data_IF_226297579586
#
_entry.id   IF_226297579586
#
_cell.length_a   1.000
_cell.length_b   1.000
_cell.length_c   1.000
_cell.angle_alpha   90.00
_cell.angle_beta   90.00
_cell.angle_gamma   90.00
#
_symmetry.space_group_name_H-M   'P 1'
#
loop_
_entity.id
_entity.type
_entity.pdbx_description
1 polymer ?
#
# COMPACT_ATOMS: atom_id res chain seq x y z
N UNK A 1 -22.92 44.38 -31.70
CA UNK A 1 -21.59 43.96 -30.84
C UNK A 1 -21.81 43.95 -29.24
N UNK A 2 -21.77 44.83 -28.85
CA UNK A 2 -21.89 44.96 -27.60
C UNK A 2 -22.64 44.71 -26.72
N UNK A 3 -23.76 44.13 -26.94
CA UNK A 3 -24.65 42.86 -26.20
C UNK A 3 -24.51 41.39 -26.39
N UNK A 4 -23.91 41.05 -27.79
CA UNK A 4 -23.29 39.66 -27.44
C UNK A 4 -22.41 39.42 -26.29
N UNK A 5 -21.90 40.62 -26.14
CA UNK A 5 -20.32 40.47 -25.72
C UNK A 5 -20.47 40.56 -24.01
N UNK A 6 -21.59 41.29 -23.55
CA UNK A 6 -22.01 40.95 -22.21
C UNK A 6 -22.69 39.75 -21.69
N UNK A 7 -23.86 39.23 -22.99
CA UNK A 7 -23.94 38.02 -22.78
C UNK A 7 -22.81 37.23 -22.38
N UNK A 8 -21.96 36.67 -23.38
CA UNK A 8 -21.08 35.79 -23.21
C UNK A 8 -20.21 36.00 -21.79
N UNK A 9 -19.86 37.39 -22.09
CA UNK A 9 -19.02 37.55 -20.19
C UNK A 9 -20.64 37.06 -19.15
N UNK A 10 -21.64 36.78 -19.29
CA UNK A 10 -22.20 37.18 -18.35
C UNK A 10 -22.26 35.40 -18.27
N UNK A 11 -22.22 34.71 -19.25
CA UNK A 11 -22.45 32.85 -19.15
C UNK A 11 -20.87 32.64 -18.68
N UNK A 12 -19.55 33.00 -19.00
CA UNK A 12 -18.83 32.93 -18.82
C UNK A 12 -18.60 33.08 -16.86
N UNK A 13 -18.95 33.84 -16.55
CA UNK A 13 -18.80 34.42 -15.04
C UNK A 13 -19.94 33.18 -14.46
N UNK A 14 -21.02 32.74 -15.01
CA UNK A 14 -21.86 31.80 -14.63
C UNK A 14 -21.46 30.64 -14.48
N UNK A 15 -20.61 29.86 -15.64
CA UNK A 15 -19.73 29.17 -15.60
C UNK A 15 -18.08 29.13 -14.98
N UNK A 16 -17.94 29.97 -14.55
CA UNK A 16 -17.11 29.75 -13.89
C UNK A 16 -17.17 30.10 -11.94
N UNK A 17 -18.77 30.66 -11.93
CA UNK A 17 -18.79 29.92 -10.68
C UNK A 17 -19.20 28.71 -10.13
N UNK A 18 -20.00 28.20 -11.11
CA UNK A 18 -20.56 26.76 -11.38
C UNK A 18 -19.28 25.79 -11.22
N UNK A 19 -18.34 26.38 -11.87
CA UNK A 19 -17.22 25.47 -11.86
C UNK A 19 -16.28 25.32 -10.56
N UNK A 20 -16.67 26.76 -9.92
CA UNK A 20 -15.63 27.01 -8.32
C UNK A 20 -16.80 25.94 -7.53
N UNK A 21 -18.27 26.09 -7.29
CA UNK A 21 -19.29 25.84 -6.27
C UNK A 21 -18.53 24.00 -6.94
N UNK A 22 -18.45 22.88 -7.92
CA UNK A 22 -18.01 21.97 -8.36
C UNK A 22 -16.29 21.43 -8.47
N UNK A 23 -16.04 22.15 -8.02
CA UNK A 23 -14.30 21.90 -8.15
C UNK A 23 -13.83 20.68 -7.94
N UNK A 24 -14.57 19.97 -6.69
CA UNK A 24 -13.66 19.03 -6.13
C UNK A 24 -14.26 17.73 -7.31
N UNK A 25 -15.90 17.82 -7.41
CA UNK A 25 -15.92 16.96 -8.40
C UNK A 25 -15.43 16.94 -9.71
N UNK A 26 -15.14 17.73 -10.46
CA UNK A 26 -14.32 18.50 -11.52
C UNK A 26 -13.16 17.88 -11.64
N UNK A 27 -12.53 18.07 -10.14
CA UNK A 27 -10.90 17.42 -10.22
C UNK A 27 -11.35 16.24 -10.00
N UNK A 28 -12.22 15.48 -9.37
CA UNK A 28 -11.96 13.75 -9.28
C UNK A 28 -12.36 13.48 -10.65
N UNK A 29 -13.62 13.94 -11.41
CA UNK A 29 -13.62 13.82 -12.78
C UNK A 29 -12.71 13.64 -13.54
N UNK A 30 -11.66 14.99 -13.81
CA UNK A 30 -10.46 14.57 -14.00
C UNK A 30 -9.59 14.16 -14.16
N UNK A 31 -9.03 13.36 -12.74
CA UNK A 31 -8.59 12.18 -12.11
C UNK A 31 -8.58 11.32 -12.92
N UNK A 32 -10.17 10.68 -12.53
CA UNK A 32 -11.18 9.35 -12.94
C UNK A 32 -10.70 9.15 -14.85
N UNK A 33 -11.13 10.25 -15.41
CA UNK A 33 -10.83 10.04 -16.78
C UNK A 33 -9.18 9.96 -17.16
N UNK A 34 -8.33 10.49 -16.48
CA UNK A 34 -6.90 10.40 -16.72
C UNK A 34 -6.19 8.70 -16.58
N UNK A 35 -6.41 9.03 -15.66
CA UNK A 35 -6.43 7.10 -15.17
C UNK A 35 -6.76 6.38 -15.72
N UNK A 36 -8.48 6.32 -16.66
CA UNK A 36 -8.96 5.40 -17.10
C UNK A 36 -7.72 5.58 -18.75
N UNK A 37 -7.53 6.58 -18.58
CA UNK A 37 -6.60 6.39 -20.39
C UNK A 37 -5.14 6.56 -20.24
N UNK A 38 -4.22 6.23 -19.04
CA UNK A 38 -2.59 6.69 -19.06
C UNK A 38 -1.86 5.33 -18.68
N UNK A 39 -2.75 4.40 -18.49
CA UNK A 39 -2.51 2.99 -18.16
C UNK A 39 -2.12 1.91 -18.72
N UNK A 40 -1.32 1.90 -19.94
CA UNK A 40 -1.08 0.63 -20.37
C UNK A 40 -0.18 0.13 -19.70
N UNK A 41 -0.91 -1.62 -18.51
CA UNK A 41 -0.17 -2.23 -18.21
C UNK A 41 1.05 -2.91 -19.03
N UNK A 42 2.26 -2.85 -18.77
CA UNK A 42 3.37 -3.08 -19.72
C UNK A 42 3.59 -4.54 -19.65
N UNK A 43 4.00 -5.41 -20.68
CA UNK A 43 3.80 -6.98 -20.68
C UNK A 43 4.55 -7.77 -19.09
N UNK A 44 4.24 -8.78 -18.73
CA UNK A 44 4.74 -9.81 -18.08
C UNK A 44 6.11 -9.93 -18.22
N UNK A 45 7.00 -8.94 -16.81
CA UNK A 45 8.75 -9.58 -17.03
C UNK A 45 9.08 -10.78 -16.21
N UNK A 46 9.93 -11.42 -16.73
CA UNK A 46 10.48 -12.80 -16.07
C UNK A 46 11.09 -11.99 -14.70
N UNK A 47 10.62 -11.67 -13.65
CA UNK A 47 11.69 -12.34 -12.50
C UNK A 47 12.11 -13.21 -12.50
N UNK A 48 13.73 -12.77 -12.14
CA UNK A 48 14.82 -14.41 -12.56
C UNK A 48 14.86 -14.43 -10.43
N UNK A 49 14.18 -15.53 -9.79
CA UNK A 49 14.32 -16.07 -8.80
C UNK A 49 15.38 -16.78 -8.36
N UNK A 50 16.31 -16.41 -7.39
CA UNK A 50 17.39 -17.58 -6.89
C UNK A 50 16.88 -18.83 -6.52
N UNK A 51 16.94 -20.03 -7.53
CA UNK A 51 16.67 -21.35 -7.17
C UNK A 51 17.33 -21.48 -6.18
N UNK A 52 16.50 -22.25 -5.06
CA UNK A 52 17.40 -22.73 -4.16
C UNK A 52 18.11 -23.84 -4.41
N UNK A 53 18.77 -24.34 -3.34
CA UNK A 53 19.31 -26.09 -3.74
C UNK A 53 18.05 -27.06 -3.94
N UNK A 54 18.35 -27.69 -5.11
CA UNK A 54 17.47 -28.75 -5.40
C UNK A 54 17.06 -29.96 -3.87
N UNK A 55 18.22 -30.02 -3.32
CA UNK A 55 17.97 -30.75 -2.48
C UNK A 55 18.11 -29.85 -0.46
N UNK A 56 17.73 -30.28 0.20
CA UNK A 56 18.08 -29.50 1.17
C UNK A 56 19.15 -30.04 2.04
N UNK A 57 20.51 -29.02 2.14
CA UNK A 57 21.44 -28.89 3.06
C UNK A 57 21.78 -29.56 4.04
N UNK A 58 20.25 -29.16 4.70
CA UNK A 58 20.65 -30.66 6.21
C UNK A 58 19.44 -31.03 6.50
N UNK A 59 19.51 -31.87 7.47
CA UNK A 59 18.83 -33.47 7.69
C UNK A 59 17.51 -32.78 8.17
N UNK A 60 16.34 -33.05 8.28
CA UNK A 60 14.89 -32.39 8.42
C UNK A 60 14.63 -31.92 9.86
N UNK A 61 15.20 -33.12 10.91
CA UNK A 61 15.45 -33.07 12.19
C UNK A 61 16.45 -31.94 12.70
N UNK A 62 17.11 -31.45 12.02
CA UNK A 62 17.97 -30.59 12.10
C UNK A 62 17.72 -28.90 11.94
N UNK A 63 16.81 -28.68 10.68
CA UNK A 63 16.58 -27.73 10.36
C UNK A 63 15.29 -26.92 11.25
N UNK A 64 15.86 -25.59 11.04
CA UNK A 64 14.59 -24.69 12.08
C UNK A 64 13.23 -24.61 10.85
N UNK A 65 12.43 -24.55 11.34
CA UNK A 65 10.62 -24.82 11.14
C UNK A 65 10.53 -23.28 9.82
N UNK A 66 10.03 -23.69 8.62
CA UNK A 66 10.11 -22.41 7.46
C UNK A 66 8.84 -21.66 8.38
N UNK A 67 8.84 -20.41 8.10
CA UNK A 67 7.99 -19.42 8.33
C UNK A 67 7.51 -18.47 7.64
N UNK A 68 6.09 -18.84 7.30
CA UNK A 68 5.54 -17.36 6.59
C UNK A 68 4.59 -16.70 7.40
N UNK A 69 4.70 -15.32 7.32
CA UNK A 69 4.49 -14.44 7.68
C UNK A 69 3.28 -13.75 6.42
N UNK A 70 1.79 -13.52 6.66
CA UNK A 70 0.78 -13.37 6.19
C UNK A 70 -0.08 -11.75 6.72
N UNK A 71 0.29 -11.10 6.10
CA UNK A 71 -0.67 -9.79 6.23
C UNK A 71 -1.61 -9.70 5.47
N UNK A 72 -2.50 -9.46 5.63
CA UNK A 72 -3.81 -8.63 5.51
C UNK A 72 -3.95 -7.25 5.16
N UNK A 73 -4.24 -6.52 4.15
CA UNK A 73 -4.14 -5.27 4.21
C UNK A 73 -5.78 -5.26 4.51
N UNK A 74 -5.94 -3.89 5.23
CA UNK A 74 -7.39 -3.59 5.62
C UNK A 74 -8.56 -4.73 5.74
N UNK A 75 -7.92 -5.67 6.24
CA UNK A 75 -8.98 -6.91 6.59
C UNK A 75 -9.56 -6.09 8.04
N UNK A 76 -10.96 -6.17 8.23
CA UNK A 76 -11.41 -6.12 9.72
C UNK A 76 -11.77 -7.61 10.07
N UNK A 77 -12.03 -7.03 11.19
CA UNK A 77 -12.27 -8.37 12.13
C UNK A 77 -13.21 -9.03 12.14
N UNK A 78 -14.37 -8.45 11.27
CA UNK A 78 -15.96 -9.47 11.04
C UNK A 78 -15.78 -9.44 9.52
N UNK A 79 -14.43 -9.43 8.59
CA UNK A 79 -15.12 -10.42 7.27
C UNK A 79 -14.32 -11.09 7.46
N UNK A 80 -14.00 -11.95 7.76
CA UNK A 80 -13.79 -13.50 8.19
C UNK A 80 -14.66 -13.87 8.86
N UNK A 81 -14.68 -15.32 8.30
CA UNK A 81 -15.52 -16.48 9.07
C UNK A 81 -15.65 -16.62 10.12
N UNK A 82 -14.55 -17.22 10.47
CA UNK A 82 -13.78 -17.88 11.93
C UNK A 82 -13.94 -16.99 13.03
N UNK A 83 -14.08 -15.74 12.99
CA UNK A 83 -15.11 -14.98 14.33
C UNK A 83 -16.37 -14.23 14.55
N UNK A 84 -17.30 -15.59 13.27
CA UNK A 84 -18.33 -15.68 13.44
C UNK A 84 -18.92 -14.46 12.07
N UNK A 85 -18.39 -13.73 11.61
CA UNK A 85 -18.61 -12.54 10.77
C UNK A 85 -18.50 -13.09 9.13
N UNK A 86 -18.24 -12.72 8.10
CA UNK A 86 -18.08 -12.33 6.74
C UNK A 86 -18.84 -11.72 6.28
N UNK A 87 -18.01 -11.46 5.22
CA UNK A 87 -18.81 -10.36 3.88
C UNK A 87 -20.14 -10.60 3.91
N UNK A 88 -20.96 -9.80 3.20
CA UNK A 88 -21.97 -9.94 2.98
C UNK A 88 -23.44 -10.26 4.03
N UNK A 89 -23.31 -9.88 4.86
CA UNK A 89 -24.12 -10.94 5.99
C UNK A 89 -23.50 -12.24 6.08
N UNK A 90 -22.41 -12.54 6.17
CA UNK A 90 -21.84 -13.63 6.38
C UNK A 90 -21.79 -14.44 4.94
N UNK A 91 -22.49 -14.13 4.35
CA UNK A 91 -23.05 -15.04 2.80
C UNK A 91 -21.27 -15.32 2.37
N UNK A 92 -19.94 -14.30 2.13
CA UNK A 92 -18.84 -14.84 2.06
C UNK A 92 -18.15 -15.32 2.92
N UNK A 93 -17.63 -16.56 2.81
CA UNK A 93 -17.12 -17.25 3.75
C UNK A 93 -15.30 -17.48 3.10
N UNK A 94 -14.61 -17.49 4.38
CA UNK A 94 -13.07 -18.19 4.20
C UNK A 94 -12.53 -19.37 4.96
N UNK A 95 -13.05 -20.28 4.06
CA UNK A 95 -12.97 -22.21 4.67
C UNK A 95 -11.58 -21.87 4.76
N UNK A 96 -10.55 -21.60 3.99
CA UNK A 96 -9.36 -21.96 4.23
C UNK A 96 -8.80 -21.29 5.80
N UNK A 97 -9.31 -19.78 5.76
CA UNK A 97 -8.89 -19.11 6.87
C UNK A 97 -9.17 -19.72 8.46
N UNK A 98 -10.63 -20.00 8.28
CA UNK A 98 -11.64 -20.56 8.85
C UNK A 98 -10.05 -22.28 9.34
N UNK A 99 -10.16 -23.22 8.19
CA UNK A 99 -9.45 -24.08 8.67
C UNK A 99 -8.16 -24.12 9.07
N UNK A 100 -7.38 -23.01 9.52
CA UNK A 100 -6.31 -22.46 9.29
C UNK A 100 -5.76 -22.18 10.97
N UNK A 101 -7.23 -21.53 11.07
CA UNK A 101 -7.72 -21.33 12.98
C UNK A 101 -7.99 -22.30 13.47
N UNK A 102 -8.79 -23.84 12.83
CA UNK A 102 -9.33 -25.09 13.72
C UNK A 102 -8.17 -26.03 13.30
N UNK A 103 -6.89 -25.89 12.84
CA UNK A 103 -5.71 -26.65 12.84
C UNK A 103 -4.52 -25.95 13.55
N UNK A 104 -4.52 -24.43 13.77
CA UNK A 104 -3.47 -23.83 14.38
C UNK A 104 -4.34 -22.99 15.81
N UNK A 105 -3.31 -22.10 16.35
CA UNK A 105 -3.86 -21.41 17.31
C UNK A 105 -4.66 -19.93 17.14
N UNK A 106 -5.70 -19.92 17.34
CA UNK A 106 -6.25 -18.15 17.40
C UNK A 106 -5.88 -17.22 18.50
N UNK A 107 -5.30 -16.16 18.27
CA UNK A 107 -5.45 -14.90 19.05
C UNK A 107 -6.57 -13.95 19.25
N UNK A 108 -7.19 -14.15 20.08
CA UNK A 108 -8.60 -13.57 20.42
C UNK A 108 -8.44 -11.77 20.84
N UNK A 109 -7.28 -11.89 21.70
CA UNK A 109 -6.50 -10.47 21.80
C UNK A 109 -5.66 -9.83 21.01
N UNK A 110 -5.70 -9.86 19.78
CA UNK A 110 -4.29 -9.23 18.88
C UNK A 110 -5.03 -8.26 18.73
N UNK A 111 -4.04 -7.13 18.82
CA UNK A 111 -4.34 -5.62 18.38
C UNK A 111 -3.27 -5.26 17.36
N UNK A 112 -3.65 -4.09 16.45
CA UNK A 112 -2.89 -3.47 15.45
C UNK A 112 -2.35 -2.53 16.42
N UNK A 113 -1.03 -2.14 16.41
CA UNK A 113 -0.37 -0.71 16.84
C UNK A 113 -0.89 0.06 15.99
N UNK A 114 -1.24 0.40 15.47
CA UNK A 114 -1.60 1.75 14.73
C UNK A 114 -2.80 1.16 14.00
N UNK A 115 -3.74 2.12 13.75
CA UNK A 115 -5.13 2.20 12.61
C UNK A 115 -4.80 2.30 11.54
N UNK A 116 -3.88 2.81 10.82
CA UNK A 116 -2.92 3.14 9.48
C UNK A 116 -1.88 1.64 9.22
N UNK A 117 -1.49 1.61 7.92
CA UNK A 117 -1.04 0.24 7.44
C UNK A 117 0.37 0.73 7.84
N UNK A 118 0.93 1.88 7.15
CA UNK A 118 2.58 1.61 7.52
C UNK A 118 2.93 2.00 8.81
N UNK A 119 2.36 1.83 10.06
CA UNK A 119 3.05 2.47 11.28
C UNK A 119 2.89 0.68 11.83
N UNK A 120 1.96 0.43 11.21
CA UNK A 120 1.27 -1.29 12.04
C UNK A 120 2.15 -1.92 11.30
N UNK A 121 2.89 -1.78 10.21
CA UNK A 121 3.98 -2.51 9.19
C UNK A 121 5.18 -2.81 9.91
N UNK A 122 5.31 -1.61 10.31
CA UNK A 122 6.62 -1.22 11.12
C UNK A 122 6.57 -1.98 12.34
N UNK A 123 5.68 -2.08 13.31
CA UNK A 123 5.36 -2.42 14.47
C UNK A 123 5.80 -4.54 14.10
N UNK A 124 5.37 -4.48 13.22
CA UNK A 124 4.99 -6.21 13.13
C UNK A 124 6.86 -6.66 12.36
N UNK A 125 7.03 -5.39 11.62
CA UNK A 125 8.72 -6.10 11.08
C UNK A 125 9.68 -5.75 12.23
N UNK A 126 9.45 -4.96 12.93
CA UNK A 126 10.57 -4.73 14.19
C UNK A 126 10.02 -4.85 15.99
N UNK A 127 8.88 -5.44 15.94
CA UNK A 127 8.00 -5.64 17.31
C UNK A 127 8.39 -4.52 18.31
N UNK A 128 8.27 -2.99 17.46
CA UNK A 128 8.34 -1.93 18.30
C UNK A 128 7.11 -1.17 17.99
N UNK A 129 6.38 -0.27 19.27
CA UNK A 129 5.15 0.78 18.92
C UNK A 129 6.02 1.64 17.89
N UNK A 130 5.17 2.20 17.17
CA UNK A 130 5.61 3.19 16.29
C UNK A 130 6.43 4.39 16.57
N UNK A 131 5.47 4.91 18.03
CA UNK A 131 6.17 6.42 18.80
C UNK A 131 7.61 5.88 19.33
N UNK A 132 8.29 4.40 19.24
CA UNK A 132 9.32 4.10 19.17
C UNK A 132 10.62 4.41 18.69
N UNK A 133 10.08 3.70 17.19
CA UNK A 133 10.80 4.12 15.72
C UNK A 133 10.62 5.59 15.38
N UNK A 134 9.76 6.19 16.17
CA UNK A 134 9.42 7.42 15.02
C UNK A 134 8.57 7.42 14.15
N UNK A 135 7.96 6.88 13.44
CA UNK A 135 7.52 6.02 12.58
C UNK A 135 6.19 5.97 12.68
N UNK A 136 4.86 6.94 12.77
CA UNK A 136 3.91 7.08 13.42
C UNK A 136 2.79 7.29 12.67
N UNK A 137 3.14 7.83 10.98
CA UNK A 137 1.93 7.87 10.03
C UNK A 137 2.36 7.61 8.73
N UNK A 138 1.33 7.39 7.78
CA UNK A 138 1.78 6.88 6.31
C UNK A 138 2.15 8.01 5.91
N UNK A 139 3.79 7.51 4.96
CA UNK A 139 4.49 8.49 4.12
C UNK A 139 3.32 9.01 3.19
N UNK A 140 3.65 10.51 2.87
CA UNK A 140 2.63 11.21 2.06
C UNK A 140 3.50 11.61 0.96
N UNK A 141 3.01 11.92 -0.93
CA UNK A 141 3.44 13.10 -0.89
C UNK A 141 3.29 14.23 -1.07
N UNK A 142 4.17 15.17 -1.44
CA UNK A 142 3.53 16.84 -1.23
C UNK A 142 2.34 17.07 -2.29
N UNK A 143 1.40 17.72 -1.23
CA UNK A 143 0.22 18.25 -1.71
C UNK A 143 -0.70 17.25 -1.56
N UNK A 144 -0.53 16.22 -1.07
CA UNK A 144 -1.73 15.17 -0.75
C UNK A 144 -2.63 15.65 0.00
N UNK A 145 -2.04 15.87 1.41
CA UNK A 145 -2.45 16.33 2.74
C UNK A 145 -3.75 16.74 2.54
N UNK A 146 -3.43 18.44 2.07
CA UNK A 146 -4.12 19.10 1.79
C UNK A 146 -5.48 19.15 0.93
N UNK A 147 -5.85 17.90 -0.29
CA UNK A 147 -6.61 17.18 -0.82
C UNK A 147 -7.35 16.43 0.51
N UNK A 148 -6.72 15.45 0.11
CA UNK A 148 -7.27 14.76 1.58
C UNK A 148 -8.33 15.46 2.40
N UNK A 149 -7.82 16.49 3.19
CA UNK A 149 -8.52 17.41 4.21
C UNK A 149 -9.57 18.31 3.17
N UNK A 150 -9.48 18.41 2.31
CA UNK A 150 -10.87 19.09 1.24
C UNK A 150 -11.83 18.17 0.87
N UNK A 151 -11.13 17.09 0.67
CA UNK A 151 -12.37 15.44 0.21
C UNK A 151 -12.66 15.28 1.61
N UNK A 152 -12.20 15.19 2.91
CA UNK A 152 -12.57 15.20 3.65
C UNK A 152 -14.15 15.75 4.61
N UNK A 153 -13.44 16.91 4.21
CA UNK A 153 -14.49 18.47 4.46
C UNK A 153 -15.56 18.14 3.93
N UNK A 154 -15.67 17.73 2.84
CA UNK A 154 -16.83 17.54 1.36
C UNK A 154 -17.82 16.21 2.20
N UNK A 155 -17.20 15.60 2.89
CA UNK A 155 -18.05 14.14 3.20
C UNK A 155 -18.46 14.02 4.61
N UNK A 156 -20.22 14.30 4.65
CA UNK A 156 -21.09 14.01 5.55
C UNK A 156 -21.13 13.05 5.67
N UNK A 157 -20.05 12.58 6.68
CA UNK A 157 -20.11 10.91 7.29
C UNK A 157 -20.29 11.33 9.36
N UNK A 158 -20.41 12.45 9.64
CA UNK A 158 -20.85 12.86 11.01
C UNK A 158 -19.47 12.69 12.10
N UNK A 159 -18.40 12.55 11.26
CA UNK A 159 -16.91 12.31 11.39
C UNK A 159 -16.37 14.03 11.55
N UNK A 160 -15.74 14.66 12.85
CA UNK A 160 -14.98 15.86 12.29
C UNK A 160 -14.02 15.80 11.43
N UNK A 161 -13.98 16.81 10.57
CA UNK A 161 -13.30 17.25 9.63
C UNK A 161 -11.75 17.26 10.24
N UNK A 162 -10.82 16.30 9.34
CA UNK A 162 -9.57 16.44 9.40
C UNK A 162 -8.71 17.80 9.23
N UNK A 163 -7.68 18.51 10.41
CA UNK A 163 -7.06 19.57 10.77
C UNK A 163 -6.03 19.23 9.96
N UNK A 164 -5.93 20.05 8.74
CA UNK A 164 -5.06 20.55 7.71
C UNK A 164 -3.95 21.66 8.17
N UNK A 165 -2.50 21.42 8.79
CA UNK A 165 -1.56 22.33 9.11
C UNK A 165 -0.43 22.26 7.87
N UNK A 166 -0.49 23.37 7.34
CA UNK A 166 0.45 23.66 6.11
C UNK A 166 1.94 24.07 6.44
N UNK A 167 2.21 25.14 7.69
CA UNK A 167 3.40 24.81 8.30
C UNK A 167 3.82 22.87 8.48
N UNK A 168 3.35 22.54 9.04
CA UNK A 168 3.35 20.34 9.65
C UNK A 168 4.08 20.29 7.93
N UNK A 169 3.02 20.39 7.28
CA UNK A 169 3.20 19.54 5.95
C UNK A 169 4.18 19.93 5.23
N UNK A 170 4.85 21.55 5.04
CA UNK A 170 5.83 22.18 4.43
C UNK A 170 7.14 21.27 4.79
N UNK A 171 7.31 21.32 6.09
CA UNK A 171 8.12 20.67 7.03
C UNK A 171 8.38 19.15 6.76
N UNK A 172 7.84 18.54 6.32
CA UNK A 172 8.01 17.40 6.10
C UNK A 172 8.97 16.78 5.06
N UNK A 173 10.12 15.69 5.33
CA UNK A 173 11.03 15.41 4.65
C UNK A 173 10.43 15.05 2.88
N UNK A 174 11.05 15.05 2.24
CA UNK A 174 10.22 14.44 0.84
C UNK A 174 10.27 13.46 1.02
N UNK A 175 8.87 12.80 0.01
CA UNK A 175 8.16 11.38 0.07
C UNK A 175 9.33 10.73 0.04
N UNK A 176 10.69 10.55 -1.07
CA UNK A 176 11.37 9.12 -1.18
C UNK A 176 12.40 9.40 0.05
N UNK A 177 12.09 10.24 0.95
CA UNK A 177 13.06 10.00 2.69
C UNK A 177 12.34 9.36 3.62
N UNK A 178 10.79 9.29 3.32
CA UNK A 178 9.46 8.92 4.39
C UNK A 178 9.52 7.75 4.34
N UNK A 179 10.06 7.06 5.76
CA UNK A 179 10.49 5.41 5.63
C UNK A 179 10.54 4.63 7.24
N UNK A 180 10.55 3.85 7.58
CA UNK A 180 10.98 3.29 8.82
C UNK A 180 13.04 3.15 8.68
N UNK A 181 13.33 4.40 9.99
CA UNK A 181 14.47 4.86 9.80
C UNK A 181 15.46 3.09 10.07
N UNK A 182 16.05 3.44 8.93
CA UNK A 182 17.62 1.87 8.54
C UNK A 182 18.18 1.55 9.62
N UNK A 183 18.47 2.41 10.76
CA UNK A 183 18.63 1.77 12.20
C UNK A 183 18.18 0.92 12.97
N UNK A 184 16.75 0.88 12.20
CA UNK A 184 16.12 -0.57 13.08
C UNK A 184 15.62 -1.86 12.77
N UNK A 185 15.83 -2.10 13.82
CA UNK A 185 16.34 -4.08 13.27
C UNK A 185 14.80 -4.55 12.50
N UNK A 186 14.70 -5.08 11.70
CA UNK A 186 13.56 -5.84 11.26
C UNK A 186 13.69 -7.48 11.69
N UNK A 187 12.61 -7.95 11.62
CA UNK A 187 12.52 -9.88 11.95
C UNK A 187 13.38 -10.33 10.56
N UNK A 188 13.35 -9.64 9.49
CA UNK A 188 14.01 -9.92 8.34
C UNK A 188 15.66 -10.21 9.20
N UNK A 189 15.75 -9.19 8.99
CA UNK A 189 17.44 -9.02 9.43
C UNK A 189 17.68 -10.43 10.56
N UNK A 190 16.61 -10.05 11.67
CA UNK A 190 17.40 -11.39 12.77
C UNK A 190 17.12 -12.55 12.27
N UNK A 191 15.98 -12.83 11.78
CA UNK A 191 16.10 -14.54 10.65
C UNK A 191 17.17 -14.41 9.97
N UNK A 192 17.53 -13.75 9.15
CA UNK A 192 18.69 -14.13 8.24
C UNK A 192 19.65 -14.02 8.87
N UNK A 193 20.44 -13.24 9.97
CA UNK A 193 20.76 -13.74 11.03
C UNK A 193 21.62 -14.93 12.07
N UNK A 194 19.86 -16.24 11.51
CA UNK A 194 19.91 -17.04 11.97
C UNK A 194 20.07 -17.94 10.82
N UNK A 195 20.62 -17.67 9.89
CA UNK A 195 20.75 -18.54 8.38
C UNK A 195 19.34 -18.40 7.89
N UNK A 196 18.20 -18.02 7.98
CA UNK A 196 17.29 -17.94 7.10
C UNK A 196 17.32 -17.55 6.10
N UNK A 197 17.01 -17.90 4.89
CA UNK A 197 16.75 -16.86 3.16
C UNK A 197 15.35 -16.48 3.62
N UNK A 198 15.24 -15.39 3.20
CA UNK A 198 14.29 -14.45 3.27
C UNK A 198 13.74 -14.17 2.40
N UNK A 199 12.18 -13.96 2.41
CA UNK A 199 11.42 -13.23 1.08
C UNK A 199 10.27 -12.32 1.52
N UNK A 200 10.16 -11.23 0.46
CA UNK A 200 9.48 -10.30 0.59
C UNK A 200 8.42 -10.30 -0.65
N UNK A 201 6.91 -10.67 -0.31
CA UNK A 201 6.01 -10.65 -1.29
C UNK A 201 5.04 -9.28 -0.98
N UNK A 202 4.70 -8.49 -1.85
CA UNK A 202 3.83 -7.71 -1.75
C UNK A 202 3.92 -6.49 -1.63
N UNK A 203 3.04 -5.88 -0.41
CA UNK A 203 3.24 -4.14 -0.23
C UNK A 203 4.00 -4.34 0.82
N UNK A 204 4.87 -3.46 0.63
CA UNK A 204 6.39 -3.22 2.11
C UNK A 204 5.81 -2.13 2.82
N UNK A 205 5.20 -0.59 2.13
CA UNK A 205 5.16 0.29 2.57
C UNK A 205 6.16 1.06 4.00
N UNK A 206 7.43 0.72 4.17
CA UNK A 206 8.14 1.14 5.29
C UNK A 206 9.36 1.96 4.44
N UNK A 207 9.17 2.63 2.98
CA UNK A 207 9.84 3.66 2.63
C UNK A 207 10.59 2.40 1.53
N UNK A 208 11.70 3.67 0.45
CA UNK A 208 11.84 3.28 -0.82
C UNK A 208 12.66 3.23 -0.90
N UNK A 209 13.85 3.94 -0.38
CA UNK A 209 15.13 3.82 -0.73
C UNK A 209 15.86 4.27 0.60
N UNK A 210 18.01 4.80 0.62
CA UNK A 210 18.35 4.95 1.83
C UNK A 210 18.19 4.22 2.94
N UNK A 211 18.37 2.77 2.83
CA UNK A 211 18.56 1.80 3.69
C UNK A 211 16.72 1.28 4.32
N UNK A 212 15.90 2.05 3.68
CA UNK A 212 14.51 1.34 3.76
C UNK A 212 13.81 0.76 3.44
N UNK A 213 14.40 0.10 1.52
CA UNK A 213 13.63 -0.66 1.14
C UNK A 213 14.08 -2.25 1.71
N UNK A 214 13.28 -2.82 0.84
CA UNK A 214 13.14 -4.84 1.78
C UNK A 214 14.17 -5.02 1.71
N UNK A 215 15.28 -5.02 0.75
CA UNK A 215 16.22 -5.47 0.46
C UNK A 215 17.49 -4.95 0.89
N UNK A 216 17.48 -3.67 1.75
CA UNK A 216 17.91 -2.78 2.58
C UNK A 216 18.18 -3.14 4.55
N UNK A 217 16.54 -3.57 4.31
CA UNK A 217 16.10 -4.74 5.79
C UNK A 217 16.14 -5.40 6.07
N UNK A 218 16.81 -6.62 5.25
CA UNK A 218 17.25 -7.89 5.42
C UNK A 218 16.72 -9.29 4.73
N UNK A 219 15.76 -8.63 3.64
CA UNK A 219 15.31 -9.43 2.59
C UNK A 219 16.32 -9.66 1.33
N UNK A 220 16.80 -10.88 1.50
CA UNK A 220 17.69 -11.25 -0.12
C UNK A 220 17.08 -11.17 -1.12
N UNK A 221 15.75 -11.73 -1.51
CA UNK A 221 15.02 -11.23 -2.43
C UNK A 221 13.17 -10.60 -2.39
N UNK A 222 12.86 -9.79 -2.91
CA UNK A 222 11.91 -9.21 -3.23
C UNK A 222 10.96 -8.85 -4.15
N UNK A 223 9.82 -9.15 -4.22
CA UNK A 223 9.14 -9.28 -5.36
C UNK A 223 7.83 -7.97 -4.75
N UNK A 224 7.77 -6.64 -5.16
CA UNK A 224 6.79 -5.32 -4.79
C UNK A 224 5.87 -5.42 -5.58
N UNK A 225 4.84 -4.79 -5.60
CA UNK A 225 4.04 -4.37 -6.27
C UNK A 225 4.24 -2.83 -7.09
N UNK A 226 4.42 -2.55 -8.22
CA UNK A 226 4.80 -0.50 -8.25
C UNK A 226 3.50 -0.26 -8.21
N UNK A 227 3.83 0.77 -7.15
CA UNK A 227 2.82 2.16 -6.84
C UNK A 227 4.06 3.28 -5.99
N UNK A 228 2.81 4.32 -5.91
CA UNK A 228 3.79 5.28 -5.73
C UNK A 228 3.99 5.19 -3.66
N UNK A 229 3.93 4.30 -3.14
CA UNK A 229 3.62 3.28 -1.98
C UNK A 229 4.38 2.67 -1.95
N UNK A 230 5.02 2.10 -2.80
CA UNK A 230 5.94 0.87 -2.97
C UNK A 230 7.31 1.33 -3.60
N UNK A 231 8.43 0.78 -4.43
CA UNK A 231 9.51 1.10 -4.89
C UNK A 231 9.04 1.88 -6.18
N UNK A 232 10.07 2.77 -7.00
CA UNK A 232 10.17 3.84 -7.88
C UNK A 232 9.93 2.47 -9.31
N UNK A 233 9.24 3.27 -10.07
CA UNK A 233 8.73 2.27 -11.54
C UNK A 233 10.04 1.86 -12.20
N UNK A 234 11.29 1.96 -11.84
CA UNK A 234 12.62 1.82 -12.87
C UNK A 234 13.44 1.12 -11.81
N UNK A 235 12.75 0.43 -10.50
CA UNK A 235 13.64 -0.36 -9.82
C UNK A 235 13.11 -1.79 -10.56
N UNK A 236 14.98 -2.78 -10.74
CA UNK A 236 14.26 -3.70 -11.23
C UNK A 236 13.61 -4.99 -10.70
N UNK A 237 12.94 -4.56 -9.43
CA UNK A 237 12.66 -5.68 -8.34
C UNK A 237 10.79 -5.46 -9.15
N UNK A 238 10.48 -4.39 -9.44
CA UNK A 238 9.09 -3.73 -9.45
C UNK A 238 8.99 -4.20 -10.84
N UNK A 239 7.82 -5.17 -10.97
CA UNK A 239 7.22 -5.84 -12.35
C UNK A 239 6.00 -5.25 -12.32
N UNK A 240 5.56 -5.21 -13.95
CA UNK A 240 4.37 -4.75 -14.50
C UNK A 240 3.68 -3.01 -14.29
N UNK A 241 4.47 -2.81 -14.24
CA UNK A 241 3.65 -1.04 -13.95
C UNK A 241 4.87 0.03 -14.03
N UNK A 242 3.77 0.87 -15.44
CA UNK A 242 4.23 2.05 -15.84
C UNK A 242 3.41 3.16 -14.73
N UNK A 243 3.73 4.37 -14.28
CA UNK A 243 4.14 5.26 -13.48
C UNK A 243 3.97 6.68 -14.00
N UNK A 244 3.84 6.94 -14.95
CA UNK A 244 4.02 8.28 -14.95
C UNK A 244 3.59 9.56 -13.82
N UNK A 245 4.16 10.07 -13.14
CA UNK A 245 3.89 10.81 -12.07
C UNK A 245 3.56 12.33 -12.24
N UNK A 246 2.33 12.81 -13.12
CA UNK A 246 2.59 14.01 -13.00
C UNK A 246 1.66 14.26 -11.09
N UNK A 247 2.24 15.25 -10.96
CA UNK A 247 2.55 15.45 -9.34
C UNK A 247 0.85 15.64 -8.37
N UNK A 248 -0.46 15.71 -9.05
CA UNK A 248 -1.07 15.96 -8.53
C UNK A 248 -2.23 14.75 -8.81
N UNK A 249 -2.54 14.17 -10.15
CA UNK A 249 -3.60 13.78 -10.79
C UNK A 249 -2.91 11.83 -10.45
N UNK A 250 -1.84 11.37 -9.95
CA UNK A 250 -1.18 10.21 -10.06
C UNK A 250 -2.03 9.26 -8.33
N UNK A 251 -2.57 10.10 -7.62
CA UNK A 251 -2.42 9.32 -6.74
C UNK A 251 -4.05 9.09 -6.36
N UNK A 252 -4.93 9.49 -7.29
CA UNK A 252 -6.00 9.07 -7.03
C UNK A 252 -6.46 7.41 -8.46
N UNK A 253 -5.96 7.79 -8.98
CA UNK A 253 -5.41 6.27 -10.12
C UNK A 253 -4.61 5.30 -9.26
N UNK A 254 -3.75 6.15 -8.69
CA UNK A 254 -2.74 4.77 -7.62
C UNK A 254 -3.31 3.98 -6.68
N UNK A 255 -4.14 4.56 -5.94
CA UNK A 255 -5.18 3.57 -5.52
C UNK A 255 -6.08 2.39 -5.82
N UNK A 256 -6.83 2.77 -6.59
CA UNK A 256 -7.49 2.06 -7.48
C UNK A 256 -6.60 0.73 -8.19
N UNK A 257 -5.98 1.25 -9.24
CA UNK A 257 -5.48 0.84 -10.18
C UNK A 257 -4.48 -0.11 -9.53
N UNK A 258 -3.39 0.60 -8.42
CA UNK A 258 -2.62 -0.54 -7.98
C UNK A 258 -3.39 -1.76 -7.47
N UNK A 259 -4.55 -1.24 -7.21
CA UNK A 259 -5.59 -2.96 -6.24
C UNK A 259 -6.57 -3.72 -7.95
N UNK A 260 -6.50 -2.95 -8.79
CA UNK A 260 -7.26 -3.63 -9.91
C UNK A 260 -5.37 -4.39 -10.60
N UNK A 261 -4.48 -3.93 -10.66
CA UNK A 261 -3.27 -4.21 -11.19
C UNK A 261 -2.64 -5.59 -10.52
N UNK A 262 -3.21 -5.36 -8.97
CA UNK A 262 -2.18 -6.57 -8.07
C UNK A 262 -3.13 -7.86 -8.07
N UNK A 263 -4.39 -7.65 -8.41
CA UNK A 263 -5.50 -8.80 -8.79
C UNK A 263 -5.24 -9.49 -10.21
N UNK A 264 -4.37 -8.30 -10.73
CA UNK A 264 -4.02 -9.00 -12.30
C UNK A 264 -2.90 -9.73 -12.38
N UNK A 265 -1.72 -9.20 -11.88
CA UNK A 265 -0.78 -9.33 -11.66
C UNK A 265 -0.15 -10.83 -11.07
N UNK A 266 -1.16 -10.78 -10.05
CA UNK A 266 -1.05 -12.18 -9.04
C UNK A 266 -1.72 -13.68 -10.10
N UNK A 267 -1.17 -14.04 -11.40
CA UNK A 267 -0.99 -15.27 -11.48
C UNK A 267 0.26 -15.90 -11.24
N UNK A 268 0.56 -15.93 -9.83
CA UNK A 268 1.58 -16.68 -9.47
C UNK A 268 1.53 -18.41 -9.74
N UNK A 269 1.74 -18.99 -10.79
CA UNK A 269 1.26 -21.02 -11.08
C UNK A 269 2.39 -20.90 -10.07
N UNK A 270 1.61 -20.62 -8.67
CA UNK A 270 2.22 -21.87 -7.12
C UNK A 270 2.70 -22.91 -7.50
N UNK A 271 2.79 -23.88 -8.28
CA UNK A 271 3.51 -25.10 -8.26
C UNK A 271 4.56 -25.58 -7.56
N UNK A 272 3.37 -25.76 -6.25
CA UNK A 272 3.83 -26.30 -4.97
C UNK A 272 3.58 -27.79 -5.01
N UNK A 273 3.69 -28.74 -5.71
CA UNK A 273 3.96 -29.85 -6.19
C UNK A 273 5.69 -30.08 -5.82
N UNK A 274 6.16 -30.13 -4.44
CA UNK A 274 7.48 -30.30 -3.78
C UNK A 274 7.36 -29.82 -2.35
N UNK A 275 6.29 -29.36 -1.43
CA UNK A 275 6.95 -28.70 -0.10
C UNK A 275 6.26 -29.75 0.58
#
# INVERSE_FOLDING_TARGET
MKKYLLVVAGLLVVAGALAYQNQTKLLLALVKYQSANEYEVGPPRDVPWNQGPDEALTPLDERPPNIILIVADDLGYNDISTFGGGLADGRVKTPHIDQLAADGVVFTQSYSGAGTCAPSRAMLMTGRYPTRTGFEFTPTPSGMAPMISRIAAEMDNGLPSGLYDSELDQSKPPYEQQGLPPEEVTIAEVLKGQGYATFHIGKWHLGRQNGMAPHEQGFDQSLLMASALYLPEDDPIVVNAKLELTPLISFYGLVWDSLIASIRAIKIDLNLEGI
#
